data_IF_357947902081
#
_entry.id   IF_357947902081
#
_cell.length_a   1.000
_cell.length_b   1.000
_cell.length_c   1.000
_cell.angle_alpha   90.00
_cell.angle_beta   90.00
_cell.angle_gamma   90.00
#
_symmetry.space_group_name_H-M   'P 1'
#
loop_
_entity.id
_entity.type
_entity.pdbx_description
1 polymer ?
#
# COMPACT_ATOMS: atom_id res chain seq x y z
N UNK A 1 13.65 -13.89 17.31
CA UNK A 1 13.65 -12.50 18.53
C UNK A 1 15.16 -11.76 18.01
N UNK A 2 16.44 -11.77 18.36
CA UNK A 2 17.26 -10.72 17.91
C UNK A 2 17.04 -10.31 16.43
N UNK A 3 17.06 -11.26 15.41
CA UNK A 3 17.12 -10.73 14.29
C UNK A 3 15.44 -10.45 13.37
N UNK A 4 14.33 -10.64 14.42
CA UNK A 4 13.15 -9.91 13.71
C UNK A 4 13.27 -8.40 14.34
N UNK A 5 13.84 -8.18 15.49
CA UNK A 5 13.86 -6.97 16.69
C UNK A 5 14.83 -6.06 15.51
N UNK A 6 16.06 -6.88 15.18
CA UNK A 6 16.89 -6.12 14.42
C UNK A 6 16.47 -5.54 12.90
N UNK A 7 15.88 -6.54 11.61
CA UNK A 7 15.01 -5.97 11.06
C UNK A 7 13.90 -5.46 11.12
N UNK A 8 13.00 -5.59 11.75
CA UNK A 8 12.29 -4.44 12.19
C UNK A 8 12.52 -2.54 12.18
N UNK A 9 13.80 -3.10 13.57
CA UNK A 9 14.39 -1.48 13.75
C UNK A 9 14.98 -0.91 12.77
N UNK A 10 15.87 -1.57 11.91
CA UNK A 10 16.55 -1.43 10.50
C UNK A 10 15.09 -0.72 9.27
N UNK A 11 14.51 -1.79 9.32
CA UNK A 11 12.81 -1.09 8.12
C UNK A 11 12.45 -0.02 8.28
N UNK A 12 12.24 -0.02 9.79
CA UNK A 12 11.88 1.28 10.42
C UNK A 12 12.33 2.47 9.91
N UNK A 13 13.93 2.28 10.67
CA UNK A 13 14.71 3.81 10.33
C UNK A 13 14.62 3.90 9.00
N UNK A 14 15.33 3.19 7.94
CA UNK A 14 15.30 3.37 6.43
C UNK A 14 13.19 3.93 6.09
N UNK A 15 12.92 3.29 6.24
CA UNK A 15 11.22 3.60 6.20
C UNK A 15 10.93 5.09 6.74
N UNK A 16 11.40 5.25 7.81
CA UNK A 16 11.39 6.99 8.40
C UNK A 16 11.98 8.06 7.84
N UNK A 17 13.39 7.40 7.11
CA UNK A 17 14.18 8.52 6.65
C UNK A 17 13.77 8.38 5.23
N UNK A 18 12.85 7.10 4.25
CA UNK A 18 12.62 7.19 3.42
C UNK A 18 10.88 8.45 2.74
N UNK A 19 10.21 8.56 4.35
CA UNK A 19 9.36 9.34 4.40
C UNK A 19 9.16 10.30 4.44
N UNK A 20 10.23 10.99 4.80
CA UNK A 20 10.78 12.42 4.46
C UNK A 20 11.53 12.42 3.56
N UNK A 21 12.75 12.00 3.01
CA UNK A 21 13.89 12.45 2.07
C UNK A 21 13.21 12.07 0.84
N UNK A 22 12.27 11.34 0.48
CA UNK A 22 12.10 11.48 -0.90
C UNK A 22 11.15 12.62 -1.02
N UNK A 23 10.07 13.36 -0.20
CA UNK A 23 9.64 14.48 -0.34
C UNK A 23 10.28 15.19 -0.12
N UNK A 24 10.94 15.55 0.22
CA UNK A 24 12.31 16.60 0.40
C UNK A 24 12.77 16.48 -1.23
N UNK A 25 13.48 15.65 -1.55
CA UNK A 25 14.04 15.87 -3.13
C UNK A 25 12.74 16.09 -4.34
N UNK A 26 12.11 15.55 -4.17
CA UNK A 26 10.78 16.02 -4.94
C UNK A 26 10.76 17.59 -4.78
N UNK A 27 10.05 18.25 -3.71
CA UNK A 27 10.69 19.45 -3.51
C UNK A 27 11.56 20.14 -4.12
N UNK A 28 12.65 20.38 -3.83
CA UNK A 28 14.00 20.83 -4.30
C UNK A 28 14.78 20.49 -4.95
N UNK A 29 14.45 18.92 -6.20
CA UNK A 29 15.69 18.97 -7.30
C UNK A 29 14.64 18.06 -8.11
N UNK A 30 13.55 18.16 -7.74
CA UNK A 30 12.16 18.05 -9.18
C UNK A 30 11.51 18.76 -9.80
N UNK A 31 11.09 18.45 -10.92
CA UNK A 31 9.94 19.23 -11.55
C UNK A 31 8.67 18.26 -11.10
N UNK A 32 7.92 18.43 -10.58
CA UNK A 32 6.89 17.00 -10.19
C UNK A 32 5.50 17.92 -11.49
N UNK A 33 5.56 17.16 -12.60
CA UNK A 33 4.82 17.47 -13.54
C UNK A 33 2.79 17.29 -13.00
N UNK A 34 2.48 16.14 -12.60
CA UNK A 34 1.26 15.14 -11.82
C UNK A 34 1.08 14.68 -11.12
N UNK A 35 0.54 15.21 -10.13
CA UNK A 35 0.13 13.79 -8.64
C UNK A 35 -0.13 12.42 -9.66
N UNK A 36 0.46 11.52 -8.34
CA UNK A 36 0.66 9.88 -9.09
C UNK A 36 0.36 9.34 -7.98
N UNK A 37 -0.27 7.85 -7.61
CA UNK A 37 -0.26 7.19 -7.05
C UNK A 37 0.75 6.68 -6.35
N UNK A 38 2.32 6.54 -7.21
CA UNK A 38 3.81 6.53 -6.80
C UNK A 38 4.29 7.15 -5.31
N UNK A 39 3.56 8.70 -5.68
CA UNK A 39 3.89 9.17 -4.30
C UNK A 39 3.35 8.87 -2.65
N UNK A 40 2.47 7.57 -3.10
CA UNK A 40 2.57 7.19 -1.52
C UNK A 40 3.29 6.03 -0.93
N UNK A 41 4.24 5.58 -1.87
CA UNK A 41 5.26 4.71 -1.54
C UNK A 41 6.34 5.12 -0.71
N UNK A 42 6.64 6.21 -0.72
CA UNK A 42 7.51 7.11 0.62
C UNK A 42 6.78 6.69 1.99
N UNK A 43 5.67 6.41 2.32
CA UNK A 43 4.85 6.17 3.53
C UNK A 43 3.97 5.17 4.17
N UNK A 44 4.15 4.28 2.98
CA UNK A 44 4.22 3.24 3.39
C UNK A 44 4.75 2.06 4.42
N UNK A 45 6.37 2.37 4.10
CA UNK A 45 7.07 1.25 5.00
C UNK A 45 6.42 1.86 6.87
N UNK A 46 6.33 3.33 7.18
CA UNK A 46 5.65 3.87 8.52
C UNK A 46 4.66 2.93 8.91
N UNK A 47 3.30 3.05 7.88
CA UNK A 47 2.28 2.14 8.46
C UNK A 47 2.33 0.87 8.26
N UNK A 48 3.60 -0.07 7.49
CA UNK A 48 4.24 -1.49 7.73
C UNK A 48 4.22 -1.45 9.39
N UNK A 49 5.51 -0.19 9.84
CA UNK A 49 6.04 -0.66 11.17
C UNK A 49 4.82 -0.49 12.13
N UNK A 50 4.14 0.19 12.18
CA UNK A 50 2.97 0.52 13.18
C UNK A 50 2.13 -0.54 12.93
N UNK A 51 1.97 -1.77 12.14
CA UNK A 51 1.11 -2.32 11.69
C UNK A 51 1.94 -3.74 12.80
N UNK A 52 3.46 -3.99 12.30
CA UNK A 52 3.75 -5.16 12.90
C UNK A 52 4.15 -4.55 14.09
N UNK A 53 4.98 -3.74 14.40
CA UNK A 53 5.45 -3.26 16.06
C UNK A 53 4.35 -3.72 17.10
N UNK A 54 3.27 -3.55 17.25
CA UNK A 54 2.62 -4.49 18.13
C UNK A 54 2.50 -5.96 18.72
N UNK A 55 3.12 -6.35 17.78
CA UNK A 55 3.35 -8.19 17.26
C UNK A 55 4.99 -8.11 18.38
N UNK A 56 5.65 -7.52 18.46
CA UNK A 56 7.05 -7.87 19.38
C UNK A 56 6.08 -7.19 20.66
N UNK A 57 5.66 -6.34 21.15
CA UNK A 57 5.03 -6.32 22.77
C UNK A 57 5.26 -7.61 23.44
N UNK A 58 4.60 -8.26 23.30
CA UNK A 58 4.95 -9.29 24.13
C UNK A 58 6.69 -9.69 24.59
N UNK A 59 7.17 -9.90 23.70
CA UNK A 59 8.72 -10.16 23.76
C UNK A 59 9.79 -8.82 24.31
N UNK A 60 9.13 -8.03 24.50
CA UNK A 60 9.90 -6.58 25.04
C UNK A 60 9.49 -7.03 26.99
N UNK A 61 10.54 -6.63 27.75
CA UNK A 61 9.58 -6.23 29.59
C UNK A 61 9.37 -5.22 29.68
N UNK A 62 8.18 -5.77 30.25
CA UNK A 62 7.52 -5.25 30.64
C UNK A 62 7.63 -3.61 31.08
N UNK A 63 6.61 -2.59 31.43
CA UNK A 63 7.02 -1.09 31.66
C UNK A 63 7.48 -0.31 30.63
N UNK A 64 8.22 0.83 30.52
CA UNK A 64 8.66 1.85 29.45
C UNK A 64 9.15 0.88 27.92
N UNK A 65 9.47 0.15 27.83
CA UNK A 65 9.59 -0.81 26.26
C UNK A 65 8.72 -0.76 25.76
N UNK A 66 7.72 -1.26 26.33
CA UNK A 66 6.34 -1.95 25.72
C UNK A 66 5.97 -0.81 25.17
N UNK A 67 5.49 0.34 25.94
CA UNK A 67 4.72 1.95 25.98
C UNK A 67 5.93 2.87 25.06
N UNK A 68 7.00 2.50 25.29
CA UNK A 68 7.66 3.62 23.62
C UNK A 68 7.39 2.72 22.82
N UNK A 69 7.18 1.40 22.53
CA UNK A 69 7.23 0.75 20.81
C UNK A 69 5.78 0.83 20.45
N UNK A 70 4.66 0.93 21.30
CA UNK A 70 3.49 1.29 20.94
C UNK A 70 3.30 2.42 20.77
N UNK A 71 3.78 4.10 21.46
CA UNK A 71 3.94 5.02 21.33
C UNK A 71 4.39 5.19 19.87
N UNK A 72 5.74 5.06 19.81
CA UNK A 72 6.14 5.40 18.16
C UNK A 72 5.52 4.29 17.11
N UNK A 73 4.76 3.06 17.49
CA UNK A 73 3.33 2.52 16.49
C UNK A 73 2.45 3.68 16.22
N UNK A 74 1.91 4.46 17.14
CA UNK A 74 0.86 5.50 16.91
C UNK A 74 1.16 6.10 16.26
N UNK A 75 2.30 7.19 16.75
CA UNK A 75 3.18 7.73 15.92
C UNK A 75 3.43 7.80 14.23
N UNK A 76 3.76 6.55 14.28
CA UNK A 76 4.14 5.97 12.49
C UNK A 76 2.55 5.96 11.87
N UNK A 77 1.74 5.24 12.65
CA UNK A 77 0.36 5.42 12.05
C UNK A 77 -0.16 6.60 11.74
N UNK A 78 -0.09 7.43 12.73
CA UNK A 78 -0.43 8.61 12.24
C UNK A 78 0.08 9.32 11.42
N UNK A 79 1.70 9.48 11.46
CA UNK A 79 2.11 9.73 10.04
C UNK A 79 2.09 9.56 8.77
N UNK A 80 1.75 8.00 8.53
CA UNK A 80 1.20 7.69 7.28
C UNK A 80 0.15 8.00 7.31
N UNK A 81 -0.74 7.57 8.33
CA UNK A 81 -2.02 8.11 7.73
C UNK A 81 -2.49 9.27 7.42
N UNK A 82 -2.01 10.37 7.93
CA UNK A 82 -1.98 11.64 7.56
C UNK A 82 -1.42 12.70 5.96
N UNK A 83 -0.52 11.48 5.89
CA UNK A 83 -0.04 11.97 4.80
C UNK A 83 -0.57 11.05 3.43
N UNK A 84 -1.54 10.34 3.44
CA UNK A 84 -1.96 9.12 2.73
C UNK A 84 -2.96 10.54 2.14
N UNK A 85 -3.54 10.73 3.41
CA UNK A 85 -4.64 11.77 3.21
C UNK A 85 -4.73 13.08 2.94
N UNK A 86 -3.05 13.52 2.71
CA UNK A 86 -3.00 14.93 1.79
C UNK A 86 -2.77 14.78 0.40
N UNK A 87 -1.94 13.16 -0.02
CA UNK A 87 -1.85 12.96 -1.33
C UNK A 87 -3.13 12.26 -1.97
N UNK A 88 -4.10 11.41 -1.52
CA UNK A 88 -5.52 10.96 -2.10
C UNK A 88 -6.27 11.81 -2.57
N UNK A 89 -6.34 13.14 -2.24
CA UNK A 89 -7.25 13.74 -2.78
C UNK A 89 -6.85 14.65 -4.24
N UNK A 90 -5.02 14.61 -3.98
CA UNK A 90 -4.84 15.11 -5.12
C UNK A 90 -4.44 14.06 -6.87
N UNK A 91 -4.44 13.03 -6.64
CA UNK A 91 -4.76 11.93 -7.24
C UNK A 91 -6.13 11.50 -7.61
N UNK A 92 -6.81 11.80 -6.71
CA UNK A 92 -8.12 11.86 -7.40
C UNK A 92 -8.98 12.80 -8.43
N UNK A 93 -8.41 14.01 -7.51
CA UNK A 93 -8.57 14.89 -8.75
C UNK A 93 -7.65 15.07 -10.25
N UNK A 94 -6.57 14.68 -10.00
CA UNK A 94 -6.08 14.63 -10.80
C UNK A 94 -6.91 13.29 -11.92
N UNK A 95 -7.51 12.37 -11.47
CA UNK A 95 -8.20 11.66 -12.11
C UNK A 95 -9.32 11.40 -12.78
N UNK A 96 -10.20 13.09 -11.63
CA UNK A 96 -11.22 13.84 -12.33
C UNK A 96 -11.14 14.68 -13.51
N UNK A 97 -10.14 15.66 -13.53
CA UNK A 97 -9.32 16.85 -14.33
C UNK A 97 -8.69 16.33 -15.12
N UNK A 98 -7.88 15.21 -15.55
CA UNK A 98 -6.69 14.86 -16.45
C UNK A 98 -7.10 13.34 -16.91
N UNK A 99 -8.11 12.94 -16.65
CA UNK A 99 -8.58 11.60 -16.83
C UNK A 99 -7.48 9.96 -16.36
N UNK A 100 -7.72 9.15 -16.94
CA UNK A 100 -7.46 8.29 -16.96
C UNK A 100 -5.48 8.13 -16.52
N UNK A 101 -5.35 7.61 -16.33
CA UNK A 101 -3.26 7.11 -16.31
C UNK A 101 -2.95 6.53 -17.35
N UNK A 102 -1.61 6.77 -18.29
CA UNK A 102 -0.97 5.93 -19.15
C UNK A 102 -1.72 4.54 -19.00
N UNK A 103 -1.85 3.80 -19.55
CA UNK A 103 -1.88 2.27 -19.69
C UNK A 103 -1.22 1.47 -19.03
N UNK A 104 0.26 1.41 -18.81
CA UNK A 104 1.09 0.79 -18.17
C UNK A 104 1.31 1.28 -16.78
N UNK A 105 0.99 2.21 -16.65
CA UNK A 105 0.81 2.95 -15.07
C UNK A 105 -0.65 2.61 -14.28
N UNK A 106 -1.39 2.09 -15.01
CA UNK A 106 -3.10 1.89 -14.08
C UNK A 106 -2.78 1.25 -13.08
N UNK A 107 -2.14 -0.11 -13.06
CA UNK A 107 -1.67 -0.84 -12.02
C UNK A 107 -1.92 -0.31 -10.84
N UNK A 108 -1.10 1.11 -11.15
CA UNK A 108 0.08 1.81 -9.83
C UNK A 108 -1.62 2.51 -8.68
N UNK A 109 -2.64 2.35 -9.62
CA UNK A 109 -3.94 2.55 -8.50
C UNK A 109 -4.12 1.93 -7.27
N UNK A 110 -3.59 0.83 -7.46
CA UNK A 110 -3.85 -0.36 -6.16
C UNK A 110 -3.32 0.45 -5.29
N UNK A 111 -1.89 1.12 -5.44
CA UNK A 111 -0.94 1.64 -4.11
C UNK A 111 -1.82 2.49 -3.26
N UNK A 112 -2.78 3.18 -3.51
CA UNK A 112 -3.72 3.77 -2.54
C UNK A 112 -3.93 2.64 -1.30
N UNK A 113 -4.69 1.47 -1.75
CA UNK A 113 -4.94 0.83 -0.99
C UNK A 113 -3.92 -0.05 0.27
N UNK A 114 -2.79 0.86 -0.31
CA UNK A 114 -1.62 0.16 0.98
C UNK A 114 -1.63 0.66 2.10
N UNK A 115 -1.81 1.91 2.45
CA UNK A 115 -2.12 2.60 3.35
C UNK A 115 -3.57 2.27 4.44
N UNK A 116 -4.16 1.94 3.21
CA UNK A 116 -5.72 2.18 3.91
C UNK A 116 -6.09 0.73 4.49
N UNK A 117 -5.40 -0.52 3.79
CA UNK A 117 -5.70 -1.76 4.50
C UNK A 117 -4.67 -1.84 5.25
N UNK A 118 -3.60 -1.59 5.65
CA UNK A 118 -2.26 -1.62 6.55
C UNK A 118 -2.60 -0.62 7.79
N UNK A 119 -3.51 0.13 7.78
CA UNK A 119 -4.44 0.97 9.23
C UNK A 119 -4.95 0.55 9.71
N UNK A 120 -5.98 -0.16 8.69
CA UNK A 120 -7.28 -1.29 9.14
C UNK A 120 -6.38 -2.54 10.13
N UNK A 121 -5.64 -2.86 9.59
CA UNK A 121 -4.64 -4.18 10.46
C UNK A 121 -3.72 -3.57 11.70
N UNK A 122 -2.79 -2.63 11.19
CA UNK A 122 -2.77 -2.00 12.13
C UNK A 122 -3.52 -1.27 13.98
N UNK A 123 -4.77 -0.72 13.80
CA UNK A 123 -5.84 -0.78 14.23
C UNK A 123 -6.46 -1.41 14.91
N UNK A 124 -6.62 -3.13 14.40
CA UNK A 124 -6.90 -4.10 15.17
C UNK A 124 -5.46 -4.49 15.83
N UNK A 125 -4.23 -4.46 15.57
CA UNK A 125 -3.04 -5.11 16.44
C UNK A 125 -2.97 -4.26 17.76
N UNK A 126 -3.48 -2.96 17.63
CA UNK A 126 -3.43 -2.05 18.47
C UNK A 126 -3.99 -2.35 19.83
N UNK A 127 -5.24 -2.66 19.14
CA UNK A 127 -6.29 -3.47 20.24
C UNK A 127 -5.87 -4.61 20.90
N UNK A 128 -5.12 -5.65 19.85
CA UNK A 128 -4.76 -6.81 20.28
C UNK A 128 -3.81 -6.40 21.86
N UNK A 129 -3.22 -5.43 21.67
CA UNK A 129 -1.45 -5.23 22.36
C UNK A 129 -1.84 -4.72 23.17
N UNK A 130 -3.37 -3.99 24.17
CA UNK A 130 -3.94 -3.55 24.87
C UNK A 130 -4.96 -3.94 25.48
N UNK A 131 -5.15 -5.43 26.07
CA UNK A 131 -6.48 -6.22 26.45
C UNK A 131 -7.34 -5.41 27.49
N UNK A 132 -5.80 -4.46 28.57
CA UNK A 132 -6.35 -3.85 29.19
C UNK A 132 -7.02 -2.36 29.30
N UNK A 133 -7.48 -1.93 28.18
CA UNK A 133 -7.50 -0.25 27.57
C UNK A 133 -9.60 -0.75 27.20
N UNK A 134 -9.71 -0.25 28.18
CA UNK A 134 -11.23 -0.03 27.75
C UNK A 134 -11.84 0.47 26.42
N UNK A 135 -12.57 -0.07 25.25
CA UNK A 135 -13.37 0.40 23.86
C UNK A 135 -11.89 -0.18 23.35
N UNK A 136 -10.68 -0.83 23.59
CA UNK A 136 -9.47 -0.93 22.28
C UNK A 136 -10.42 -1.64 20.66
N UNK A 137 -10.95 -2.51 21.23
CA UNK A 137 -11.27 -3.55 19.90
C UNK A 137 -12.29 -2.10 19.62
N UNK A 138 -13.37 -1.63 20.31
CA UNK A 138 -14.56 -1.08 19.42
C UNK A 138 -13.76 -0.02 18.77
N UNK A 139 -12.58 0.97 18.93
CA UNK A 139 -12.65 1.91 18.43
C UNK A 139 -11.45 1.33 17.55
N UNK A 140 -11.05 0.22 17.26
CA UNK A 140 -10.40 -0.41 15.50
C UNK A 140 -11.28 -1.08 15.25
N UNK A 141 -12.57 -1.42 15.27
CA UNK A 141 -13.89 -1.50 14.29
C UNK A 141 -14.49 0.13 13.70
N UNK A 142 -14.55 0.84 15.14
CA UNK A 142 -15.04 2.17 14.66
C UNK A 142 -14.33 3.02 13.43
N UNK A 143 -13.05 2.86 13.63
CA UNK A 143 -11.94 3.00 12.61
C UNK A 143 -11.65 2.36 11.11
N UNK A 144 -11.89 1.41 11.54
CA UNK A 144 -11.46 0.44 10.64
C UNK A 144 -12.25 -0.03 9.11
N UNK A 145 -14.00 -0.17 9.78
CA UNK A 145 -14.72 -0.64 9.09
C UNK A 145 -15.10 0.44 7.79
N UNK A 146 -15.58 1.67 8.46
CA UNK A 146 -15.22 3.02 7.45
C UNK A 146 -14.21 2.96 6.66
N UNK A 147 -13.10 2.66 7.01
CA UNK A 147 -11.75 2.86 6.10
C UNK A 147 -11.57 1.60 4.77
N UNK A 148 -11.93 0.52 5.72
CA UNK A 148 -12.52 -0.47 4.89
C UNK A 148 -13.58 -0.53 3.72
N UNK A 149 -14.56 -0.26 3.64
CA UNK A 149 -15.32 0.71 3.00
C UNK A 149 -14.96 1.11 1.73
N UNK A 150 -14.04 2.35 2.41
CA UNK A 150 -13.52 3.10 1.54
C UNK A 150 -12.29 2.92 0.23
N UNK A 151 -11.40 1.45 0.99
CA UNK A 151 -10.93 0.84 0.24
C UNK A 151 -11.40 -0.13 -0.51
N UNK A 152 -12.60 -1.01 -0.46
CA UNK A 152 -13.24 -1.68 -1.39
C UNK A 152 -14.38 -0.35 -2.57
N UNK A 153 -14.74 0.81 -2.13
CA UNK A 153 -15.07 1.82 -2.98
C UNK A 153 -13.55 1.70 -4.39
N UNK A 154 -12.16 2.48 -3.66
CA UNK A 154 -11.16 2.34 -4.64
C UNK A 154 -10.81 1.29 -5.14
N UNK A 155 -11.21 0.31 -4.48
CA UNK A 155 -10.36 -1.21 -5.19
C UNK A 155 -11.79 -1.85 -6.68
N UNK A 156 -12.71 -0.92 -6.44
CA UNK A 156 -13.46 -1.19 -7.43
C UNK A 156 -13.34 -0.32 -8.30
N UNK A 157 -13.19 1.09 -8.28
CA UNK A 157 -12.83 2.17 -8.89
C UNK A 157 -11.21 1.58 -10.00
N UNK A 158 -10.29 0.85 -9.17
CA UNK A 158 -9.04 0.89 -9.56
C UNK A 158 -9.17 -0.58 -10.54
N UNK A 159 -10.01 -1.20 -9.94
CA UNK A 159 -9.94 -2.29 -10.90
C UNK A 159 -10.98 -2.03 -12.84
N UNK A 160 -11.84 -1.17 -12.03
CA UNK A 160 -12.74 -0.97 -13.58
C UNK A 160 -11.54 -0.28 -14.70
N UNK A 161 -11.01 0.90 -13.93
CA UNK A 161 -9.53 1.46 -14.56
C UNK A 161 -8.52 0.42 -15.32
N UNK A 162 -7.83 -0.88 -14.24
CA UNK A 162 -7.38 -2.08 -15.25
C UNK A 162 -8.11 -2.76 -16.29
N UNK A 163 -9.45 -3.08 -15.90
CA UNK A 163 -10.08 -3.42 -16.99
C UNK A 163 -10.85 -2.94 -18.37
N UNK A 164 -10.70 -1.75 -17.93
CA UNK A 164 -10.76 -0.58 -19.40
C UNK A 164 -9.14 -0.68 -19.91
N UNK A 165 -8.41 -0.49 -19.03
CA UNK A 165 -7.05 0.15 -19.58
C UNK A 165 -7.02 -1.35 -20.16
N UNK A 166 -6.71 -2.60 -19.97
CA UNK A 166 -6.67 -4.14 -20.47
C UNK A 166 -7.56 -4.22 -21.66
N UNK A 167 -8.89 -3.70 -22.11
CA UNK A 167 -9.72 -3.85 -23.20
C UNK A 167 -9.16 -2.72 -24.08
N UNK A 168 -8.04 -1.39 -23.90
CA UNK A 168 -7.70 -0.71 -24.24
C UNK A 168 -6.18 -0.90 -25.18
N UNK A 169 -5.90 -2.05 -24.98
CA UNK A 169 -4.62 -2.87 -25.38
C UNK A 169 -3.46 -3.06 -24.21
N UNK A 170 -3.94 -2.63 -23.09
CA UNK A 170 -2.82 -3.01 -22.12
C UNK A 170 -1.80 -3.48 -21.91
N UNK A 171 -0.79 -4.41 -22.24
CA UNK A 171 0.10 -5.12 -22.28
C UNK A 171 0.61 -5.68 -20.68
N UNK A 172 1.36 -7.00 -20.57
CA UNK A 172 2.10 -6.77 -19.27
C UNK A 172 2.89 -5.91 -19.34
N UNK A 173 2.57 -5.18 -18.03
CA UNK A 173 4.31 -4.51 -17.38
C UNK A 173 4.60 -4.83 -16.31
N UNK A 174 5.83 -4.24 -15.62
CA UNK A 174 6.19 -4.57 -14.20
C UNK A 174 5.16 -3.81 -13.24
N UNK A 175 4.89 -2.87 -13.39
CA UNK A 175 3.44 -2.30 -12.35
C UNK A 175 2.21 -3.24 -12.00
N UNK A 176 2.08 -4.15 -13.10
CA UNK A 176 0.99 -5.36 -12.35
C UNK A 176 1.51 -5.84 -10.54
N UNK A 177 2.79 -5.45 -10.70
CA UNK A 177 3.19 -6.15 -8.85
C UNK A 177 2.64 -4.90 -8.10
N UNK A 178 2.03 -4.01 -8.73
CA UNK A 178 1.64 -2.73 -7.96
C UNK A 178 0.23 -4.01 -7.24
N UNK A 179 -0.72 -4.56 -7.70
CA UNK A 179 -1.59 -5.65 -7.08
C UNK A 179 -1.45 -6.12 -5.72
N UNK A 180 0.02 -6.23 -5.61
CA UNK A 180 0.06 -7.79 -4.46
C UNK A 180 0.07 -6.90 -2.90
N UNK A 181 1.11 -5.95 -2.68
CA UNK A 181 1.14 -5.62 -1.62
C UNK A 181 -0.26 -4.82 -1.11
N UNK A 182 -1.18 -4.05 -2.14
CA UNK A 182 -2.24 -3.63 -1.53
C UNK A 182 -3.14 -4.02 -1.35
N UNK A 183 -3.33 -5.35 -2.26
CA UNK A 183 -4.74 -6.24 -2.07
C UNK A 183 -4.51 -7.14 -0.45
N UNK A 184 -3.22 -7.10 -0.31
CA UNK A 184 -2.63 -8.31 0.86
C UNK A 184 -2.79 -6.98 2.33
N UNK A 185 -2.44 -6.00 2.23
CA UNK A 185 -3.22 -5.49 3.39
C UNK A 185 -4.67 -5.22 3.52
N UNK A 186 -5.56 -5.27 2.62
CA UNK A 186 -6.78 -5.41 2.55
C UNK A 186 -7.28 -6.67 2.66
N UNK A 187 -6.41 -7.93 2.86
CA UNK A 187 -6.62 -9.06 2.89
C UNK A 187 -6.46 -8.92 4.74
N UNK A 188 -5.66 -8.62 5.24
CA UNK A 188 -5.02 -8.54 6.42
C UNK A 188 -6.24 -7.59 7.68
N UNK A 189 -6.63 -6.40 7.36
CA UNK A 189 -7.14 -5.10 7.20
C UNK A 189 -8.43 -6.34 7.49
N UNK A 190 -9.26 -6.68 6.53
CA UNK A 190 -10.81 -7.44 6.61
C UNK A 190 -10.45 -8.60 7.50
N UNK A 191 -9.32 -9.28 8.05
CA UNK A 191 -9.65 -10.48 9.29
C UNK A 191 -9.35 -9.96 10.59
N UNK A 192 -8.56 -8.91 10.58
CA UNK A 192 -8.70 -8.11 11.72
C UNK A 192 -10.24 -7.38 12.36
N UNK A 193 -10.81 -7.00 11.30
CA UNK A 193 -12.09 -6.59 11.38
C UNK A 193 -12.94 -8.00 11.89
N UNK A 194 -12.89 -9.51 11.07
CA UNK A 194 -13.67 -10.35 11.48
C UNK A 194 -13.02 -10.90 12.64
N UNK A 195 -12.21 -10.49 13.18
CA UNK A 195 -11.54 -11.60 14.47
C UNK A 195 -12.61 -10.24 15.70
N UNK A 196 -12.69 -8.95 15.39
CA UNK A 196 -12.83 -8.32 16.26
C UNK A 196 -14.64 -8.12 16.00
N UNK A 197 -15.11 -8.16 15.57
CA UNK A 197 -16.65 -8.37 14.80
C UNK A 197 -17.13 -9.64 15.24
N UNK A 198 -16.82 -10.45 14.97
CA UNK A 198 -17.33 -11.70 14.66
C UNK A 198 -17.92 -12.41 13.23
N UNK A 199 -18.13 -10.73 12.73
CA UNK A 199 -18.88 -11.15 11.51
C UNK A 199 -18.34 -12.01 10.26
N UNK A 200 -19.42 -12.80 9.96
CA UNK A 200 -18.60 -14.07 8.98
C UNK A 200 -18.74 -13.60 7.49
N UNK A 201 -19.56 -12.05 7.17
CA UNK A 201 -19.25 -11.33 5.64
C UNK A 201 -17.78 -10.83 5.83
N UNK A 202 -17.27 -10.46 6.79
CA UNK A 202 -15.44 -9.80 6.68
C UNK A 202 -14.39 -10.92 6.47
N UNK A 203 -15.12 -11.99 7.16
CA UNK A 203 -14.22 -13.40 6.87
C UNK A 203 -14.21 -13.69 5.13
N UNK A 204 -15.57 -13.62 4.77
CA UNK A 204 -15.95 -14.11 3.44
C UNK A 204 -14.60 -12.77 2.54
N UNK A 205 -15.22 -11.81 3.24
CA UNK A 205 -14.23 -10.57 2.48
C UNK A 205 -12.55 -11.03 2.47
N UNK A 206 -12.40 -11.41 3.62
CA UNK A 206 -10.71 -11.58 3.67
C UNK A 206 -10.33 -12.86 2.56
N UNK A 207 -10.98 -13.84 2.57
CA UNK A 207 -10.86 -15.07 1.45
C UNK A 207 -11.00 -14.47 0.18
N UNK A 208 -12.18 -13.67 0.24
CA UNK A 208 -12.22 -13.51 -1.71
C UNK A 208 -11.13 -12.45 -1.77
N UNK A 209 -10.45 -11.45 -1.63
CA UNK A 209 -9.78 -10.68 -1.86
C UNK A 209 -7.74 -11.31 -1.29
N UNK A 210 -7.97 -12.68 -0.95
CA UNK A 210 -6.81 -13.47 -0.84
C UNK A 210 -6.73 -13.88 -1.93
N UNK A 211 -7.94 -14.40 -2.84
CA UNK A 211 -7.86 -15.57 -3.97
C UNK A 211 -7.70 -14.47 -5.30
N UNK A 212 -8.18 -12.94 -5.05
CA UNK A 212 -7.82 -12.14 -5.84
C UNK A 212 -5.83 -11.70 -5.90
N UNK A 213 -5.57 -11.78 -4.85
CA UNK A 213 -3.90 -11.48 -4.48
C UNK A 213 -3.46 -12.54 -5.11
N UNK A 214 -4.03 -13.97 -4.54
CA UNK A 214 -2.76 -15.44 -5.17
C UNK A 214 -3.08 -14.84 -6.78
N UNK A 215 -4.25 -14.13 -7.19
CA UNK A 215 -4.62 -14.96 -9.12
C UNK A 215 -3.51 -13.83 -9.75
N UNK A 216 -3.51 -12.43 -8.90
CA UNK A 216 -2.89 -11.29 -9.62
C UNK A 216 -1.32 -11.89 -9.52
N UNK A 217 -0.82 -12.19 -8.12
CA UNK A 217 0.65 -12.65 -7.92
C UNK A 217 0.91 -13.72 -8.86
N UNK A 218 0.24 -14.60 -9.40
CA UNK A 218 0.57 -16.23 -10.11
C UNK A 218 1.09 -15.18 -11.43
N UNK A 219 -0.38 -14.70 -12.07
CA UNK A 219 -0.08 -13.71 -13.05
C UNK A 219 0.86 -12.86 -13.27
N UNK A 220 1.18 -12.21 -12.47
CA UNK A 220 2.67 -11.44 -12.35
C UNK A 220 4.22 -12.15 -12.77
N UNK A 221 4.04 -12.85 -11.29
CA UNK A 221 5.28 -13.89 -11.51
C UNK A 221 5.32 -14.54 -12.86
N UNK A 222 4.29 -15.51 -13.42
CA UNK A 222 4.24 -16.14 -14.94
C UNK A 222 4.75 -15.55 -16.10
N UNK A 223 4.45 -14.12 -15.90
CA UNK A 223 4.53 -12.65 -17.09
C UNK A 223 5.97 -12.38 -16.60
N UNK A 224 6.45 -12.11 -15.55
CA UNK A 224 7.77 -11.82 -15.18
C UNK A 224 8.43 -13.05 -15.40
N UNK A 225 8.57 -14.26 -15.80
CA UNK A 225 9.49 -15.16 -15.54
C UNK A 225 9.49 -15.50 -16.85
N UNK A 226 8.32 -15.28 -17.82
CA UNK A 226 8.86 -15.16 -19.34
C UNK A 226 9.06 -14.31 -19.97
N UNK A 227 9.16 -13.28 -19.42
CA UNK A 227 9.31 -12.07 -19.52
C UNK A 227 11.19 -11.82 -19.62
N UNK A 228 11.48 -12.31 -18.49
CA UNK A 228 12.91 -12.20 -18.25
C UNK A 228 13.43 -13.72 -19.46
N UNK A 229 13.21 -14.51 -19.32
CA UNK A 229 13.07 -15.82 -20.50
C UNK A 229 13.51 -15.54 -21.16
N UNK A 230 12.37 -14.71 -22.13
CA UNK A 230 12.29 -14.18 -23.62
C UNK A 230 13.21 -12.92 -23.56
N UNK A 231 14.25 -12.37 -22.77
CA UNK A 231 15.26 -11.21 -23.02
C UNK A 231 14.42 -9.95 -22.39
N UNK A 232 12.83 -9.77 -23.21
CA UNK A 232 12.17 -8.76 -23.16
C UNK A 232 12.22 -7.75 -22.32
N UNK A 233 12.63 -8.35 -20.99
CA UNK A 233 12.33 -7.29 -19.59
C UNK A 233 13.81 -6.80 -19.42
N UNK A 234 15.29 -7.39 -19.76
CA UNK A 234 16.16 -6.87 -19.76
C UNK A 234 16.80 -6.22 -21.05
N UNK A 235 16.05 -6.26 -22.10
CA UNK A 235 16.18 -5.12 -23.06
C UNK A 235 16.03 -3.93 -22.94
N UNK A 236 17.07 -3.19 -23.25
CA UNK A 236 17.30 -1.75 -23.14
C UNK A 236 16.20 -0.65 -23.46
N UNK A 237 15.30 0.03 -22.90
CA UNK A 237 14.11 0.94 -23.20
C UNK A 237 14.63 1.61 -24.84
N UNK A 238 13.52 1.09 -26.01
CA UNK A 238 13.93 1.97 -27.54
C UNK A 238 14.38 3.45 -26.93
N UNK A 239 15.67 3.56 -27.66
CA UNK A 239 16.19 4.93 -27.78
C UNK A 239 15.35 6.16 -28.57
N UNK A 240 15.17 7.44 -28.07
CA UNK A 240 14.00 8.18 -28.35
C UNK A 240 14.54 8.08 -30.02
N UNK A 241 13.40 8.08 -30.72
CA UNK A 241 13.80 7.58 -32.40
C UNK A 241 14.06 8.98 -32.79
N UNK A 242 14.48 9.28 -33.73
CA UNK A 242 15.45 10.19 -34.74
C UNK A 242 14.29 10.74 -35.16
N UNK A 243 13.78 11.94 -34.81
CA UNK A 243 12.78 12.48 -35.56
C UNK A 243 13.43 13.03 -36.69
N UNK A 244 13.40 12.19 -38.17
CA UNK A 244 13.33 13.18 -39.11
C UNK A 244 12.80 14.27 -39.48
N UNK A 245 14.03 14.90 -39.37
CA UNK A 245 13.56 16.18 -40.07
C UNK A 245 13.20 16.34 -41.36
N UNK A 246 11.91 16.90 -41.95
CA UNK A 246 11.82 16.62 -43.32
C UNK A 246 11.87 18.49 -43.73
N UNK A 247 12.79 18.58 -44.06
CA UNK A 247 13.21 19.60 -44.39
C UNK A 247 11.99 19.90 -45.97
N UNK A 248 10.90 20.64 -46.25
CA UNK A 248 10.39 21.48 -47.18
C UNK A 248 10.55 23.05 -47.07
#
# INVERSE_FOLDING_TARGET
>A
MALDAALFLTGTVIGLAVAVTVPYLMVVHHTVDSPSPVWLLPVVSPMVSAALGPLLVPHLPPGQWRLTLLTACYGMFGLSLLATLVVLPLVFGRLMTGGPLPLALTPTLFLVLGPLGQSTTAAAKFADAAPGVPYAGEAAVLYGVPVMGFALLWLTLAGAMVVRARRRGMGFALTWWAFTFPVGTCVTGAEGLAQHTGLAALRWLAVGLYVLLVAAWLTAAVRTVRGLAAGALLAAPPGPGRATARTT
#
